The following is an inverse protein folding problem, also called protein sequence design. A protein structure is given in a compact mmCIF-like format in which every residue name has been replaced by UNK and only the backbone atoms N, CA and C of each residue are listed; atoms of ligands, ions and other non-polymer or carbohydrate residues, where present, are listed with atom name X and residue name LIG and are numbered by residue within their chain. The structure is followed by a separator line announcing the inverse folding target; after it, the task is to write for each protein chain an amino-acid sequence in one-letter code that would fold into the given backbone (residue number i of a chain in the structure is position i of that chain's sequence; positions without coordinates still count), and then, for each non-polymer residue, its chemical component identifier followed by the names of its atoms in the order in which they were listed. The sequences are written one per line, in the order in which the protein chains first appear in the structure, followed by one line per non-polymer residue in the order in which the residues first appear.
data_IF_724381556381
#
_entry.id   IF_724381556381
#
_cell.length_a   1.000
_cell.length_b   1.000
_cell.length_c   1.000
_cell.angle_alpha   90.00
_cell.angle_beta   90.00
_cell.angle_gamma   90.00
#
_symmetry.space_group_name_H-M   'P 1'
#
loop_
_entity.id
_entity.type
_entity.pdbx_description
1 polymer ?
#
# COMPACT_ATOMS: atom_id res chain seq x y z
N UNK A 1 1.59 3.89 -6.30
CA UNK A 1 0.98 2.40 -6.61
C UNK A 1 0.40 1.94 -5.72
N UNK A 2 -0.68 0.88 -5.26
CA UNK A 2 -0.87 0.52 -4.24
C UNK A 2 -1.13 -0.96 -4.79
N UNK A 3 -0.51 -1.75 -3.97
CA UNK A 3 -0.71 -3.38 -4.74
C UNK A 3 -1.29 -4.25 -3.16
N UNK A 4 -2.61 -5.30 -4.35
CA UNK A 4 -3.68 -5.71 -2.74
C UNK A 4 -3.51 -7.25 -3.33
N UNK A 5 -4.27 -8.23 -2.84
CA UNK A 5 -4.37 -9.00 -2.98
C UNK A 5 -3.35 -10.77 -2.64
N UNK A 6 -3.58 -11.50 -2.74
CA UNK A 6 -2.47 -12.65 -2.58
C UNK A 6 -1.29 -12.55 -3.16
N UNK A 7 -0.28 -11.67 -2.17
CA UNK A 7 0.87 -11.17 -2.71
C UNK A 7 2.40 -12.10 -1.50
N UNK A 8 3.00 -12.85 -2.39
CA UNK A 8 4.04 -13.47 -1.54
C UNK A 8 5.38 -12.87 -1.04
N UNK A 9 5.15 -12.62 0.85
CA UNK A 9 5.79 -11.78 1.62
C UNK A 9 7.05 -11.28 1.08
N UNK A 10 7.68 -12.46 0.22
CA UNK A 10 9.28 -12.18 -0.24
C UNK A 10 9.09 -11.40 -1.57
N UNK A 11 8.05 -10.46 -1.71
CA UNK A 11 7.43 -10.05 -2.81
C UNK A 11 7.59 -8.37 -2.70
N UNK A 12 7.41 -8.31 -1.32
CA UNK A 12 7.09 -6.74 -0.77
C UNK A 12 8.06 -6.20 -0.90
N UNK A 13 9.92 -6.35 -0.97
CA UNK A 13 10.40 -5.77 -0.84
C UNK A 13 10.96 -5.08 -2.60
N UNK A 14 10.42 -5.80 -3.40
CA UNK A 14 10.48 -5.68 -4.69
C UNK A 14 9.63 -4.53 -5.03
N UNK A 15 7.96 -4.75 -4.87
CA UNK A 15 6.80 -3.90 -4.68
C UNK A 15 7.55 -2.70 -4.16
N UNK A 16 8.06 -2.78 -2.81
CA UNK A 16 8.47 -1.27 -2.64
C UNK A 16 9.43 -0.43 -3.24
N UNK A 17 10.53 -0.89 -3.46
CA UNK A 17 11.46 -0.88 -4.68
C UNK A 17 11.00 -0.13 -5.85
N UNK A 18 10.06 -0.80 -6.50
CA UNK A 18 9.09 -0.46 -7.46
C UNK A 18 8.27 0.99 -7.57
N UNK A 19 8.09 1.42 -6.17
CA UNK A 19 7.84 2.75 -5.91
C UNK A 19 5.98 2.24 -5.46
N UNK A 20 5.46 1.11 -4.94
CA UNK A 20 4.04 0.84 -4.59
C UNK A 20 4.59 1.43 -2.69
N UNK A 21 3.61 2.06 -2.74
CA UNK A 21 3.54 3.02 -1.14
C UNK A 21 2.16 1.92 -0.29
N UNK A 22 1.60 1.21 -0.53
CA UNK A 22 0.56 -0.02 0.13
C UNK A 22 0.43 -1.20 -0.40
N UNK A 23 0.77 -2.37 0.26
CA UNK A 23 0.51 -3.40 -0.27
C UNK A 23 -0.49 -3.96 0.85
N UNK A 24 -1.68 -4.31 0.79
CA UNK A 24 -2.80 -4.85 1.05
C UNK A 24 -2.92 -6.59 0.72
N UNK A 25 -2.72 -7.44 2.10
CA UNK A 25 -2.29 -9.03 1.78
C UNK A 25 -3.85 -9.39 2.22
N UNK A 26 -4.74 -10.54 1.66
CA UNK A 26 -5.74 -11.22 2.12
C UNK A 26 -5.84 -11.23 3.44
N UNK A 27 -7.34 -10.84 3.77
CA UNK A 27 -7.94 -10.88 5.04
C UNK A 27 -7.52 -9.39 5.69
N UNK A 28 -6.98 -8.40 5.34
CA UNK A 28 -6.65 -7.10 5.41
C UNK A 28 -8.51 -6.36 5.69
N UNK A 29 -8.18 -6.00 7.10
CA UNK A 29 -9.89 -4.97 7.21
C UNK A 29 -10.03 -3.71 6.41
N UNK A 30 -10.97 -3.87 5.68
CA UNK A 30 -11.49 -2.68 4.96
C UNK A 30 -10.97 -1.39 4.99
N UNK A 31 -11.21 -0.82 6.64
CA UNK A 31 -11.55 0.23 7.44
C UNK A 31 -9.91 0.71 7.30
N UNK A 32 -9.01 -0.53 7.66
CA UNK A 32 -7.40 -0.05 7.73
C UNK A 32 -7.17 0.21 6.27
N UNK A 33 -7.12 -0.35 5.62
CA UNK A 33 -7.07 -0.12 4.14
C UNK A 33 -7.31 1.28 3.82
N UNK A 34 -8.47 1.79 4.06
CA UNK A 34 -9.18 2.97 3.42
C UNK A 34 -7.98 4.15 4.13
N UNK A 35 -8.23 4.01 5.55
CA UNK A 35 -6.72 4.95 5.88
C UNK A 35 -5.58 5.10 5.46
N UNK A 36 -5.37 3.60 5.55
CA UNK A 36 -3.66 4.02 5.17
C UNK A 36 -3.59 4.18 3.35
N UNK A 37 -4.66 3.91 2.66
CA UNK A 37 -4.53 5.14 1.93
C UNK A 37 -4.80 6.25 1.18
N UNK A 38 -5.97 7.23 2.27
CA UNK A 38 -6.25 8.00 2.50
C UNK A 38 -4.88 8.84 2.94
N UNK A 39 -3.96 8.18 4.13
CA UNK A 39 -2.74 8.89 4.35
C UNK A 39 -1.68 8.99 3.00
N UNK A 40 -1.38 8.19 2.54
CA UNK A 40 -0.68 8.00 1.44
C UNK A 40 -0.86 8.82 0.55
N UNK A 41 -2.49 9.45 0.12
CA UNK A 41 -2.92 10.57 -0.70
C UNK A 41 -2.46 11.67 -0.27
N UNK A 42 -2.61 11.76 1.09
CA UNK A 42 -2.43 12.83 1.90
C UNK A 42 -0.96 13.31 2.05
N UNK A 43 0.19 12.24 2.34
CA UNK A 43 0.98 12.52 1.93
C UNK A 43 1.69 12.76 1.01
N UNK A 44 1.39 12.39 -0.29
CA UNK A 44 2.01 12.58 -1.86
C UNK A 44 1.34 14.13 -1.95
N UNK A 45 -0.25 14.22 -1.65
CA UNK A 45 -0.63 16.13 -2.16
C UNK A 45 0.30 16.84 -1.17
N UNK A 46 0.84 16.98 0.10
CA UNK A 46 1.67 17.64 1.21
C UNK A 46 2.64 17.95 0.26
N UNK A 47 3.56 17.13 -0.79
CA UNK A 47 4.84 17.56 -1.00
C UNK A 47 4.77 18.21 -2.07
N UNK A 48 3.40 18.82 -2.81
CA UNK A 48 3.77 19.92 -3.74
C UNK A 48 3.47 21.35 -3.40
#
# INVERSE_FOLDING_TARGET
MIAGGVIPRQDYDFLYEAGVKCIFGPGTPIPVCARDVLDAVNAAQRGK
#
